data_IF_143885033160
#
_entry.id   IF_143885033160
#
_cell.length_a   1.000
_cell.length_b   1.000
_cell.length_c   1.000
_cell.angle_alpha   90.00
_cell.angle_beta   90.00
_cell.angle_gamma   90.00
#
_symmetry.space_group_name_H-M   'P 1'
#
loop_
_entity.id
_entity.type
_entity.pdbx_description
1 polymer ?
#
# COMPACT_ATOMS: atom_id res chain seq x y z
N UNK A 1 -14.07 -3.22 9.11
CA UNK A 1 -12.88 -1.60 8.95
C UNK A 1 -13.25 -1.53 7.08
N UNK A 2 -13.71 -0.89 6.80
CA UNK A 2 -13.53 -1.04 5.24
C UNK A 2 -13.74 0.59 5.17
N UNK A 3 -12.89 1.29 4.49
CA UNK A 3 -13.10 2.43 4.29
C UNK A 3 -11.91 2.60 3.00
N UNK A 4 -10.74 2.49 3.18
CA UNK A 4 -10.06 3.21 2.40
C UNK A 4 -8.84 2.51 1.56
N UNK A 5 -9.44 1.29 1.72
CA UNK A 5 -8.59 -0.11 1.06
C UNK A 5 -8.47 -0.18 -0.23
N UNK A 6 -9.36 0.46 -1.02
CA UNK A 6 -9.36 0.69 -2.48
C UNK A 6 -8.71 1.84 -2.97
N UNK A 7 -8.78 2.66 -2.29
CA UNK A 7 -7.71 3.98 -2.35
C UNK A 7 -6.33 3.76 -2.14
N UNK A 8 -5.83 2.91 -1.07
CA UNK A 8 -4.18 2.33 -0.81
C UNK A 8 -4.02 1.34 -1.83
N UNK A 9 -5.20 0.42 -2.24
CA UNK A 9 -4.48 -0.50 -3.41
C UNK A 9 -4.36 0.26 -4.60
N UNK A 10 -5.01 0.96 -5.34
CA UNK A 10 -4.75 2.08 -6.63
C UNK A 10 -3.54 2.68 -6.45
N UNK A 11 -3.22 3.22 -5.24
CA UNK A 11 -2.05 4.06 -4.58
C UNK A 11 -0.20 2.58 -4.97
N UNK A 12 -0.98 1.88 -4.65
CA UNK A 12 0.37 0.70 -4.47
C UNK A 12 0.49 -0.20 -6.05
N UNK A 13 -0.51 -0.01 -6.17
CA UNK A 13 -0.64 -1.05 -7.82
C UNK A 13 -0.16 0.03 -8.82
N UNK A 14 -0.99 1.35 -8.99
CA UNK A 14 -0.96 2.11 -9.84
C UNK A 14 0.29 3.58 -10.09
N UNK A 15 0.80 3.54 -8.75
CA UNK A 15 1.14 4.76 -8.54
C UNK A 15 2.91 4.88 -8.20
N UNK A 16 2.69 3.48 -7.02
CA UNK A 16 4.02 3.27 -6.62
C UNK A 16 4.74 2.06 -7.48
N UNK A 17 3.57 1.21 -8.04
CA UNK A 17 3.46 -0.26 -9.11
C UNK A 17 4.57 -1.37 -7.83
N UNK A 18 4.06 -1.36 -6.54
CA UNK A 18 4.62 -2.48 -5.88
C UNK A 18 4.44 -3.55 -5.47
N UNK A 19 3.08 -3.33 -6.17
CA UNK A 19 2.15 -4.67 -5.50
C UNK A 19 1.24 -5.55 -7.03
N UNK A 20 0.39 -6.32 -6.68
CA UNK A 20 -0.37 -6.75 -7.21
C UNK A 20 -1.74 -7.00 -7.11
N UNK A 21 -2.79 -6.41 -7.79
CA UNK A 21 -4.45 -6.80 -8.05
C UNK A 21 -4.78 -8.01 -7.52
N UNK A 22 -5.84 -8.66 -7.26
CA UNK A 22 -6.26 -9.93 -6.80
C UNK A 22 -7.43 -9.79 -7.51
N UNK A 23 -8.32 -8.77 -7.40
CA UNK A 23 -9.45 -8.33 -8.56
C UNK A 23 -10.68 -8.35 -7.99
N UNK A 24 -10.56 -8.25 -5.96
CA UNK A 24 -12.24 -7.78 -5.41
C UNK A 24 -12.23 -6.57 -6.09
N UNK A 25 -13.18 -5.99 -6.27
CA UNK A 25 -14.25 -4.61 -6.91
C UNK A 25 -15.03 -4.84 -6.09
N UNK A 26 -15.50 -5.03 -5.03
CA UNK A 26 -16.67 -4.49 -4.21
C UNK A 26 -16.34 -5.10 -2.77
N UNK A 27 -16.41 -3.79 -1.75
CA UNK A 27 -16.44 -3.99 -0.22
C UNK A 27 -17.50 -4.94 -0.22
N UNK A 28 -17.17 -5.44 1.23
CA UNK A 28 -18.31 -6.60 1.91
C UNK A 28 -18.49 -5.75 2.88
N UNK A 29 -19.56 -4.80 3.06
CA UNK A 29 -19.94 -4.34 4.54
C UNK A 29 -20.60 -5.60 5.77
N UNK A 30 -20.54 -5.23 7.27
CA UNK A 30 -20.63 -6.05 8.43
C UNK A 30 -22.06 -6.41 7.63
N UNK A 31 -22.47 -8.10 7.89
CA UNK A 31 -23.90 -8.20 7.47
C UNK A 31 -24.38 -8.64 5.98
N UNK A 32 -23.54 -8.46 5.35
CA UNK A 32 -23.66 -8.50 4.17
C UNK A 32 -23.60 -10.03 3.87
N UNK A 33 -24.31 -10.71 3.46
CA UNK A 33 -24.65 -12.16 3.06
C UNK A 33 -23.76 -12.76 1.92
N UNK A 34 -22.35 -13.48 2.10
CA UNK A 34 -21.42 -13.80 1.13
C UNK A 34 -22.38 -14.31 -0.30
N UNK A 35 -23.17 -14.67 -0.36
CA UNK A 35 -24.11 -15.51 -1.37
C UNK A 35 -25.00 -14.32 -2.51
N UNK A 36 -24.80 -13.35 -1.66
CA UNK A 36 -25.27 -11.89 -2.44
C UNK A 36 -24.36 -11.11 -3.09
N UNK A 37 -23.09 -11.46 -3.36
CA UNK A 37 -21.77 -10.62 -3.30
C UNK A 37 -21.41 -11.53 -4.34
N UNK A 38 -20.96 -10.81 -5.42
CA UNK A 38 -20.09 -11.08 -6.66
C UNK A 38 -19.06 -10.69 -6.06
N UNK A 39 -18.41 -11.02 -4.78
CA UNK A 39 -17.27 -10.20 -4.50
C UNK A 39 -16.24 -11.41 -3.94
N UNK A 40 -16.66 -12.83 -4.22
CA UNK A 40 -15.88 -14.24 -3.89
C UNK A 40 -14.28 -14.01 -5.15
N UNK A 41 -13.80 -13.90 -4.52
CA UNK A 41 -12.43 -14.23 -5.66
C UNK A 41 -11.75 -15.69 -5.61
N UNK A 42 -12.35 -15.94 -7.09
CA UNK A 42 -11.62 -17.42 -6.88
C UNK A 42 -10.87 -18.08 -6.97
N UNK A 43 -10.23 -19.43 -6.55
CA UNK A 43 -9.00 -19.79 -6.33
C UNK A 43 -8.10 -19.70 -7.49
N UNK A 44 -8.31 -19.70 -8.52
CA UNK A 44 -7.79 -19.61 -10.32
C UNK A 44 -7.28 -17.61 -9.61
N UNK A 45 -7.81 -16.71 -9.59
CA UNK A 45 -7.12 -15.21 -9.64
C UNK A 45 -6.28 -15.26 -8.62
N UNK A 46 -6.35 -15.98 -7.00
CA UNK A 46 -5.67 -15.79 -5.99
C UNK A 46 -4.44 -16.68 -6.61
N UNK A 47 -4.35 -17.77 -6.98
CA UNK A 47 -3.23 -18.18 -7.69
C UNK A 47 -1.87 -17.71 -8.95
N UNK A 48 -3.40 -17.64 -9.54
CA UNK A 48 -2.33 -16.07 -10.75
C UNK A 48 -1.64 -15.10 -10.95
N UNK A 49 -2.42 -14.35 -9.10
CA UNK A 49 -1.97 -12.97 -8.58
C UNK A 49 -0.73 -13.68 -7.60
N UNK A 50 -0.71 -14.90 -7.31
CA UNK A 50 0.61 -15.38 -6.60
C UNK A 50 1.95 -15.15 -7.57
N UNK A 51 1.34 -16.11 -8.87
CA UNK A 51 2.58 -16.46 -9.38
C UNK A 51 2.98 -15.18 -10.10
N UNK A 52 2.02 -13.97 -10.42
CA UNK A 52 2.56 -13.02 -10.83
C UNK A 52 3.28 -12.28 -9.96
N UNK A 53 3.22 -12.39 -8.66
CA UNK A 53 4.03 -11.54 -7.80
C UNK A 53 5.48 -12.01 -7.68
N UNK A 54 5.55 -13.23 -7.19
CA UNK A 54 6.73 -14.25 -7.49
C UNK A 54 7.43 -14.17 -8.66
N UNK A 55 6.79 -13.75 -9.45
CA UNK A 55 7.55 -14.37 -11.22
C UNK A 55 9.20 -13.29 -11.14
N UNK A 56 10.12 -14.30 -10.93
CA UNK A 56 11.34 -13.57 -10.86
C UNK A 56 11.77 -13.53 -12.51
N UNK A 57 11.26 -14.42 -13.14
CA UNK A 57 11.92 -14.54 -14.78
C UNK A 57 10.97 -13.27 -15.70
N UNK A 58 10.34 -12.97 -15.10
CA UNK A 58 9.36 -11.40 -15.55
C UNK A 58 10.04 -10.28 -15.40
N UNK A 59 10.30 -9.51 -16.67
CA UNK A 59 11.19 -7.72 -16.14
C UNK A 59 10.28 -7.12 -14.85
N UNK A 60 8.57 -6.98 -15.03
CA UNK A 60 8.03 -5.93 -14.43
C UNK A 60 8.19 -7.05 -12.78
N UNK A 61 8.14 -8.55 -12.10
CA UNK A 61 7.99 -8.74 -11.15
C UNK A 61 9.99 -8.24 -10.68
N UNK A 62 10.73 -8.65 -11.36
CA UNK A 62 11.95 -7.63 -10.94
C UNK A 62 11.85 -6.10 -10.01
N UNK A 63 11.37 -5.76 -11.47
CA UNK A 63 10.91 -4.29 -11.23
C UNK A 63 10.13 -3.62 -9.71
N UNK A 64 9.26 -4.35 -9.73
CA UNK A 64 8.04 -4.31 -8.61
C UNK A 64 9.11 -3.83 -7.42
N UNK A 65 10.08 -5.26 -7.39
CA UNK A 65 10.61 -5.48 -5.92
C UNK A 65 11.90 -3.96 -5.99
N UNK A 66 12.19 -4.28 -6.74
CA UNK A 66 13.06 -3.06 -7.25
C UNK A 66 12.54 -1.94 -6.00
N UNK A 67 11.48 -1.17 -6.96
CA UNK A 67 10.55 -0.24 -6.31
C UNK A 67 10.41 -0.01 -4.93
N UNK A 68 10.03 -1.12 -4.34
CA UNK A 68 9.87 -1.48 -3.46
C UNK A 68 11.01 -1.48 -2.15
N UNK A 69 12.15 -1.86 -2.44
CA UNK A 69 13.06 -1.94 -1.86
C UNK A 69 13.48 -0.29 -1.54
N UNK A 70 13.77 0.62 -2.94
CA UNK A 70 13.97 1.35 -2.94
C UNK A 70 13.15 2.30 -1.88
N UNK A 71 11.65 2.26 -1.94
CA UNK A 71 10.93 2.65 -1.18
C UNK A 71 10.77 2.84 0.48
N UNK A 72 11.69 1.29 0.60
CA UNK A 72 11.82 1.05 1.65
C UNK A 72 13.45 1.95 2.70
N UNK A 73 13.94 1.96 1.81
CA UNK A 73 15.77 2.69 1.94
C UNK A 73 15.04 4.58 2.35
N UNK A 74 13.81 4.93 1.54
CA UNK A 74 13.75 6.38 1.50
C UNK A 74 12.28 6.40 2.89
N UNK A 75 11.96 5.37 3.36
CA UNK A 75 11.37 5.47 3.98
C UNK A 75 11.88 5.72 5.82
N UNK A 76 13.17 4.94 5.42
CA UNK A 76 13.83 5.21 6.69
C UNK A 76 14.85 6.02 6.63
N UNK A 77 15.64 6.54 5.56
CA UNK A 77 16.33 7.73 5.53
C UNK A 77 14.97 9.19 5.60
N UNK A 78 14.12 9.30 5.74
CA UNK A 78 12.41 10.36 6.19
C UNK A 78 12.44 10.21 7.51
N UNK A 79 12.77 9.13 8.39
CA UNK A 79 12.91 9.37 9.73
C UNK A 79 14.23 9.11 10.71
N UNK A 80 15.68 9.12 9.92
CA UNK A 80 16.64 9.69 10.66
C UNK A 80 16.89 11.10 10.81
N UNK A 81 17.68 11.55 11.85
CA UNK A 81 17.86 12.63 11.86
C UNK A 81 18.26 13.61 10.51
N UNK A 82 17.34 14.34 10.80
CA UNK A 82 17.76 15.39 9.07
C UNK A 82 16.70 15.29 8.34
N UNK A 83 15.87 13.86 8.20
CA UNK A 83 14.98 13.02 7.14
C UNK A 83 13.85 14.06 7.66
N UNK A 84 12.77 14.02 6.37
CA UNK A 84 12.03 15.02 6.21
C UNK A 84 10.58 14.92 7.35
N UNK A 85 10.60 13.39 7.48
CA UNK A 85 9.29 13.25 8.48
C UNK A 85 10.03 13.47 9.91
N UNK A 86 11.29 13.54 10.53
CA UNK A 86 12.03 13.95 11.71
C UNK A 86 11.65 15.36 11.91
N UNK A 87 12.08 16.11 10.53
CA UNK A 87 12.14 17.38 10.31
C UNK A 87 10.53 17.99 10.55
N UNK A 88 9.30 17.27 9.95
CA UNK A 88 8.04 17.86 9.93
C UNK A 88 7.50 17.41 11.87
N UNK A 89 7.78 16.93 12.29
CA UNK A 89 7.56 16.32 14.03
C UNK A 89 8.15 17.67 14.63
N UNK A 90 9.33 17.31 14.58
CA UNK A 90 10.19 18.97 14.90
C UNK A 90 9.74 19.98 14.63
N UNK A 91 9.02 20.30 13.30
CA UNK A 91 8.63 21.47 13.06
C UNK A 91 7.18 21.72 13.68
N UNK A 92 6.66 20.58 14.04
CA UNK A 92 5.21 20.36 14.69
C UNK A 92 5.39 20.64 16.25
N UNK A 93 6.37 20.22 16.59
CA UNK A 93 6.41 20.23 18.29
C UNK A 93 7.01 21.65 18.48
N UNK A 94 7.99 22.27 17.61
CA UNK A 94 8.04 24.40 17.98
C UNK A 94 6.64 24.81 17.46
N UNK A 95 5.74 24.50 16.71
CA UNK A 95 4.80 25.42 16.31
C UNK A 95 3.68 25.40 18.17
N UNK A 96 3.79 23.91 18.10
CA UNK A 96 2.84 23.62 19.29
C UNK A 96 3.16 24.51 20.47
N UNK A 97 4.79 24.57 20.52
CA UNK A 97 5.10 25.30 21.60
C UNK A 97 5.37 27.01 21.90
N UNK A 98 5.15 27.41 20.72
CA UNK A 98 5.17 28.65 20.28
C UNK A 98 3.32 29.00 20.14
N UNK A 99 2.79 28.21 20.20
CA UNK A 99 1.38 28.44 19.91
C UNK A 99 0.84 28.36 21.78
N UNK A 100 1.27 27.90 22.69
CA UNK A 100 1.37 28.48 24.22
C UNK A 100 1.35 29.51 24.78
N UNK A 101 2.56 30.16 23.85
CA UNK A 101 2.38 31.53 24.44
C UNK A 101 1.99 32.76 24.21
#
# INVERSE_FOLDING_TARGET
MFAEQFYNEKFIVYVLKIGVRIGVEVGVGPGAVEEQSNALVKWDQVKKSIENLMDDDEEEGRDRRRRAQKLGEMAKAAIEQGGSSYLNITLLIQDVMQARK
#
